data_IF_650215080428
#
_entry.id   IF_650215080428
#
_cell.length_a   1.000
_cell.length_b   1.000
_cell.length_c   1.000
_cell.angle_alpha   90.00
_cell.angle_beta   90.00
_cell.angle_gamma   90.00
#
_symmetry.space_group_name_H-M   'P 1'
#
loop_
_entity.id
_entity.type
_entity.pdbx_description
1 polymer ?
#
# COMPACT_ATOMS: atom_id res chain seq x y z
N UNK A 1 -12.35 -10.07 18.96
CA UNK A 1 -12.08 -8.56 18.42
C UNK A 1 -12.34 -8.50 17.37
N UNK A 2 -13.92 -7.61 17.08
CA UNK A 2 -14.29 -7.82 15.80
C UNK A 2 -13.28 -6.55 14.73
N UNK A 3 -13.51 -7.12 13.51
CA UNK A 3 -12.73 -6.65 12.30
C UNK A 3 -13.10 -4.99 12.31
N UNK A 4 -14.38 -4.71 12.61
CA UNK A 4 -14.93 -2.85 12.54
C UNK A 4 -13.62 -1.91 13.63
N UNK A 5 -13.47 -2.97 14.64
CA UNK A 5 -13.15 -2.25 16.03
C UNK A 5 -11.64 -1.97 15.26
N UNK A 6 -10.51 -2.32 14.61
CA UNK A 6 -9.27 -2.74 13.78
C UNK A 6 -9.49 -1.74 12.72
N UNK A 7 -10.97 -1.31 12.16
CA UNK A 7 -10.47 0.12 11.47
C UNK A 7 -10.76 1.47 11.91
N UNK A 8 -11.93 1.46 13.14
CA UNK A 8 -11.74 2.68 13.97
C UNK A 8 -10.48 3.18 14.45
N UNK A 9 -10.18 2.75 14.98
CA UNK A 9 -8.70 2.92 15.64
C UNK A 9 -7.67 3.24 14.83
N UNK A 10 -7.91 3.57 13.47
CA UNK A 10 -7.17 4.51 12.95
C UNK A 10 -7.32 6.36 12.18
N UNK A 11 -7.52 6.43 13.24
CA UNK A 11 -7.91 7.92 13.43
C UNK A 11 -6.21 8.80 13.34
N UNK A 12 -6.48 9.90 12.32
CA UNK A 12 -4.99 10.80 12.40
C UNK A 12 -4.53 11.19 14.01
N UNK A 13 -3.50 10.00 14.41
CA UNK A 13 -3.09 10.82 15.51
C UNK A 13 -2.28 11.85 15.66
N UNK A 14 -3.04 13.36 16.15
CA UNK A 14 -3.14 14.58 16.31
C UNK A 14 -2.06 14.71 17.43
N UNK A 15 -1.28 13.59 17.96
CA UNK A 15 -0.18 13.42 19.11
C UNK A 15 -0.05 12.60 19.33
N UNK A 16 0.35 11.60 18.66
CA UNK A 16 1.38 10.25 18.77
C UNK A 16 2.51 10.45 18.16
N UNK A 17 3.34 9.92 18.57
CA UNK A 17 5.22 9.73 18.07
C UNK A 17 5.22 9.59 16.76
N UNK A 18 6.05 10.10 15.79
CA UNK A 18 5.58 9.70 14.83
C UNK A 18 6.41 8.38 14.35
N UNK A 19 5.04 7.09 13.60
CA UNK A 19 5.46 6.53 13.25
C UNK A 19 6.59 7.01 11.84
N UNK A 20 7.86 5.74 12.36
CA UNK A 20 9.75 5.34 11.66
C UNK A 20 9.35 4.54 10.82
N UNK A 21 8.64 3.32 10.82
CA UNK A 21 8.67 2.28 9.22
C UNK A 21 7.36 1.53 9.85
N UNK A 22 7.43 0.81 8.67
CA UNK A 22 5.66 -0.07 8.93
C UNK A 22 5.57 -0.96 9.69
N UNK A 23 6.31 -1.14 10.96
CA UNK A 23 6.41 -2.22 11.73
C UNK A 23 5.94 -1.37 13.19
N UNK A 24 5.71 -0.07 12.92
CA UNK A 24 5.46 0.41 13.97
C UNK A 24 4.12 0.57 13.74
N UNK A 25 3.28 0.56 12.69
CA UNK A 25 2.19 0.73 12.04
C UNK A 25 1.14 -0.40 12.52
N UNK A 26 2.04 -1.78 12.45
CA UNK A 26 1.65 -3.23 12.53
C UNK A 26 1.45 -3.46 13.70
N UNK A 27 2.24 -2.52 14.99
CA UNK A 27 2.44 -2.61 16.18
C UNK A 27 1.07 -2.07 16.69
N UNK A 28 0.11 -1.08 16.06
CA UNK A 28 -0.87 0.07 16.80
C UNK A 28 -1.76 -0.75 15.92
N UNK A 29 -1.41 -1.74 15.46
CA UNK A 29 -2.89 -2.66 14.58
C UNK A 29 -2.81 -3.66 15.43
N UNK A 30 -2.36 -3.93 16.53
CA UNK A 30 -1.97 -5.03 17.85
C UNK A 30 -1.28 -6.45 16.89
N UNK A 31 -0.52 -6.02 15.66
CA UNK A 31 0.36 -7.17 14.90
C UNK A 31 1.90 -6.88 15.51
N UNK A 32 2.70 -7.92 15.86
CA UNK A 32 4.14 -8.11 16.02
C UNK A 32 4.48 -7.74 14.85
N UNK A 33 5.71 -6.90 15.40
CA UNK A 33 6.80 -6.67 14.31
C UNK A 33 7.51 -7.97 13.35
N UNK A 34 7.43 -7.84 11.99
CA UNK A 34 8.30 -8.82 11.04
C UNK A 34 7.19 -10.40 11.12
N UNK A 35 6.15 -9.83 11.64
CA UNK A 35 4.86 -11.27 11.62
C UNK A 35 4.80 -11.89 10.08
N UNK A 36 4.68 -12.75 10.22
CA UNK A 36 5.17 -13.93 8.52
C UNK A 36 3.71 -13.74 8.06
N UNK A 37 2.80 -13.34 8.74
CA UNK A 37 1.61 -13.00 7.60
C UNK A 37 0.61 -11.94 8.13
N UNK A 38 0.22 -10.85 7.37
CA UNK A 38 -1.20 -10.00 7.55
C UNK A 38 -1.84 -10.54 6.72
N UNK A 39 -3.44 -10.22 7.09
CA UNK A 39 -4.74 -10.70 6.13
C UNK A 39 -5.75 -9.41 5.83
N UNK A 40 -6.05 -9.52 4.79
CA UNK A 40 -6.49 -8.21 4.00
C UNK A 40 -5.89 -6.95 3.98
N UNK A 41 -6.86 -5.69 3.73
CA UNK A 41 -5.85 -4.44 3.24
C UNK A 41 -4.85 -3.98 4.15
N UNK A 42 -3.40 -3.48 3.97
CA UNK A 42 -2.58 -2.75 5.31
C UNK A 42 -2.41 -1.44 4.69
N UNK A 43 -3.17 -0.35 5.21
CA UNK A 43 -3.12 1.31 4.89
C UNK A 43 -1.64 1.50 5.76
N UNK A 44 -1.13 2.42 5.05
CA UNK A 44 0.34 2.74 5.82
C UNK A 44 0.64 4.79 4.60
N UNK A 45 -0.50 5.09 4.66
CA UNK A 45 -0.34 6.46 3.63
C UNK A 45 -0.02 7.23 4.82
N UNK A 46 0.76 8.46 4.28
CA UNK A 46 0.84 10.16 4.87
C UNK A 46 0.77 9.61 6.73
N UNK A 47 1.99 8.49 6.82
CA UNK A 47 2.49 9.07 8.06
C UNK A 47 4.23 9.37 8.06
N UNK A 48 4.82 9.94 7.29
CA UNK A 48 5.99 10.12 7.36
C UNK A 48 7.08 8.92 7.22
N UNK A 49 6.31 8.11 6.75
CA UNK A 49 7.50 6.85 7.02
C UNK A 49 9.05 7.06 5.95
N UNK A 50 10.08 6.32 6.85
CA UNK A 50 10.82 6.41 6.02
C UNK A 50 11.77 4.99 5.30
N UNK A 51 11.22 3.79 6.27
CA UNK A 51 11.27 2.66 6.03
C UNK A 51 9.79 1.75 5.85
N UNK A 52 10.26 0.69 5.34
CA UNK A 52 9.36 -0.63 5.42
C UNK A 52 10.00 -1.53 6.35
N UNK A 53 10.89 -1.11 7.74
CA UNK A 53 11.30 -2.16 8.19
C UNK A 53 10.33 -2.74 8.63
N UNK A 54 10.42 -4.08 9.96
CA UNK A 54 9.49 -4.72 10.43
C UNK A 54 8.04 -4.84 9.63
N UNK A 55 7.97 -4.88 8.14
CA UNK A 55 6.61 -5.29 7.87
C UNK A 55 6.26 -6.89 8.02
N UNK A 56 5.01 -7.21 7.62
CA UNK A 56 4.41 -8.02 7.65
C UNK A 56 5.63 -8.74 6.19
N UNK A 57 5.61 -10.42 6.40
CA UNK A 57 6.21 -10.91 5.21
C UNK A 57 5.64 -10.77 4.18
N UNK A 58 4.03 -11.41 4.15
CA UNK A 58 3.51 -11.59 3.36
C UNK A 58 1.99 -10.68 3.78
N UNK A 59 1.75 -9.90 2.52
CA UNK A 59 0.11 -9.24 2.70
C UNK A 59 -1.36 -9.98 1.69
N UNK A 60 -1.84 -11.26 2.73
CA UNK A 60 -3.01 -11.98 2.10
C UNK A 60 -4.17 -11.61 1.69
N UNK A 61 -5.15 -12.13 1.22
CA UNK A 61 -6.28 -11.75 0.96
C UNK A 61 -6.86 -12.17 2.14
N UNK A 62 -8.01 -11.72 3.06
CA UNK A 62 -8.86 -12.28 3.96
C UNK A 62 -10.48 -12.80 3.32
N UNK A 63 -10.56 -13.94 3.78
CA UNK A 63 -11.68 -15.02 3.64
C UNK A 63 -12.42 -15.03 4.26
N UNK A 64 -13.93 -14.35 4.84
CA UNK A 64 -14.67 -14.62 5.94
C UNK A 64 -15.98 -15.51 4.65
N UNK A 65 -16.33 -16.50 5.38
CA UNK A 65 -17.61 -17.80 4.85
C UNK A 65 -18.67 -16.23 4.87
N UNK A 66 -19.47 -16.18 3.37
CA UNK A 66 -20.31 -15.73 3.65
C UNK A 66 -20.19 -13.96 3.13
N UNK A 67 -19.07 -13.30 3.66
CA UNK A 67 -19.05 -12.19 3.42
C UNK A 67 -17.71 -12.33 2.11
N UNK A 68 -17.84 -10.72 0.89
CA UNK A 68 -16.98 -10.48 -0.01
C UNK A 68 -15.32 -10.89 0.81
N UNK A 69 -14.90 -11.29 -0.17
CA UNK A 69 -13.16 -11.46 -0.22
C UNK A 69 -12.31 -9.47 0.28
N UNK A 70 -12.05 -9.26 0.76
CA UNK A 70 -10.89 -8.49 1.83
C UNK A 70 -9.56 -8.53 0.57
N UNK A 71 -9.53 -7.55 -0.22
CA UNK A 71 -7.76 -8.04 -0.44
C UNK A 71 -6.85 -7.50 -0.03
N UNK A 72 -5.71 -8.30 -0.33
CA UNK A 72 -4.24 -7.78 0.76
C UNK A 72 -3.63 -6.78 -0.31
N UNK A 73 -3.99 -6.04 0.10
CA UNK A 73 -3.75 -4.54 -0.55
C UNK A 73 -2.77 -3.99 0.27
N UNK A 74 -1.37 -3.76 -0.56
CA UNK A 74 -0.26 -2.76 0.47
C UNK A 74 -0.49 -1.30 -0.01
N UNK A 75 -1.40 -0.14 0.65
CA UNK A 75 -1.17 1.25 0.43
C UNK A 75 -0.24 2.53 1.21
N UNK A 76 0.86 2.38 0.70
CA UNK A 76 1.85 3.33 1.83
C UNK A 76 2.18 4.55 0.68
N UNK A 77 1.11 5.23 0.26
CA UNK A 77 1.32 6.45 -0.62
C UNK A 77 2.23 7.62 0.37
N UNK A 78 2.40 8.48 -0.06
CA UNK A 78 2.66 10.18 0.65
C UNK A 78 3.65 9.59 1.94
N UNK A 79 4.97 8.51 1.78
CA UNK A 79 5.75 8.74 2.67
C UNK A 79 7.00 9.37 1.95
N UNK A 80 7.82 9.02 2.97
CA UNK A 80 9.18 9.28 2.53
C UNK A 80 10.55 8.57 2.45
N UNK A 81 9.99 7.09 1.76
CA UNK A 81 10.42 6.35 1.76
C UNK A 81 12.11 6.67 0.38
N UNK A 82 13.09 6.05 0.06
CA UNK A 82 14.28 5.84 -0.86
C UNK A 82 14.23 4.97 -1.39
N UNK A 83 14.45 3.97 -0.80
CA UNK A 83 13.56 2.13 -1.41
C UNK A 83 13.16 1.72 -0.76
N UNK A 84 12.27 0.28 -1.20
CA UNK A 84 12.10 -0.49 -0.94
C UNK A 84 12.25 -1.78 0.21
N UNK A 85 13.69 -1.69 0.63
CA UNK A 85 13.86 -2.61 1.66
C UNK A 85 13.15 -2.34 3.26
N UNK A 86 12.95 -3.43 3.11
CA UNK A 86 12.12 -4.32 4.34
C UNK A 86 10.58 -4.68 3.74
N UNK A 87 10.39 -4.25 2.56
CA UNK A 87 9.02 -4.38 1.98
C UNK A 87 8.40 -6.08 1.97
N UNK A 88 7.11 -6.34 1.95
CA UNK A 88 6.79 -7.37 1.90
C UNK A 88 7.15 -8.54 0.89
N UNK A 89 7.40 -10.04 1.04
CA UNK A 89 8.34 -10.57 0.11
C UNK A 89 6.74 -10.91 -0.93
N UNK A 90 5.64 -10.92 -0.46
CA UNK A 90 4.56 -11.34 -1.60
C UNK A 90 3.49 -10.07 -0.93
N UNK A 91 2.93 -10.22 -2.14
CA UNK A 91 1.00 -8.88 -1.63
C UNK A 91 0.28 -9.75 -2.92
N UNK A 92 -0.57 -10.28 -2.42
CA UNK A 92 -1.91 -10.78 -2.90
C UNK A 92 -3.12 -9.84 -3.68
N UNK A 93 -2.89 -8.57 -3.26
CA UNK A 93 -3.87 -7.22 -4.22
C UNK A 93 -2.56 -6.66 -4.94
N UNK A 94 -2.56 -5.65 -5.09
CA UNK A 94 -2.24 -4.52 -5.27
C UNK A 94 -1.10 -3.42 -4.09
N UNK A 95 0.01 -3.06 -4.59
CA UNK A 95 0.79 -2.39 -4.40
C UNK A 95 1.20 -0.65 -4.72
N UNK A 96 0.60 0.00 -3.84
CA UNK A 96 0.91 1.11 -3.71
C UNK A 96 1.91 2.04 -3.15
N UNK A 97 3.04 2.40 -3.76
CA UNK A 97 4.03 3.81 -3.01
C UNK A 97 3.58 5.36 -3.68
N UNK A 98 2.71 5.41 -4.43
CA UNK A 98 2.28 6.87 -5.35
C UNK A 98 2.73 7.38 -3.80
N UNK A 99 3.26 9.22 -5.32
CA UNK A 99 3.56 10.32 -4.43
C UNK A 99 4.55 10.17 -3.41
N UNK A 100 5.65 9.01 -3.18
CA UNK A 100 6.44 9.38 -2.41
C UNK A 100 7.40 9.69 -2.80
N UNK A 101 7.65 11.00 -3.28
CA UNK A 101 8.85 11.34 -3.91
C UNK A 101 10.30 11.50 -3.52
N UNK A 102 10.98 10.89 -2.93
CA UNK A 102 12.37 10.52 -2.32
C UNK A 102 12.38 8.92 -2.87
N UNK A 103 10.90 8.26 -3.05
CA UNK A 103 11.53 7.00 -3.60
C UNK A 103 11.77 6.86 -5.03
N UNK A 104 13.55 6.75 -4.79
CA UNK A 104 14.33 6.41 -6.00
C UNK A 104 14.75 4.85 -6.85
N UNK A 105 14.66 4.29 -5.47
CA UNK A 105 15.03 2.72 -5.87
C UNK A 105 14.13 2.16 -5.35
N UNK A 106 14.14 1.33 -6.57
CA UNK A 106 13.07 -0.36 -6.33
C UNK A 106 13.97 -1.34 -5.88
N UNK A 107 14.89 -0.91 -5.26
CA UNK A 107 16.14 -1.98 -3.97
C UNK A 107 14.85 -2.62 -3.57
N UNK A 108 14.46 -3.70 -3.39
CA UNK A 108 13.78 -4.21 -1.86
C UNK A 108 12.32 -4.52 -2.43
N UNK A 109 12.01 -4.21 -3.71
CA UNK A 109 10.94 -4.70 -4.37
C UNK A 109 10.38 -6.03 -4.06
N UNK A 110 9.10 -6.38 -3.39
CA UNK A 110 8.92 -7.81 -3.47
C UNK A 110 8.94 -8.89 -4.33
N UNK A 111 9.30 -10.26 -4.34
CA UNK A 111 9.09 -11.18 -4.75
C UNK A 111 8.09 -10.98 -5.97
N UNK A 112 6.94 -11.11 -5.03
CA UNK A 112 5.80 -11.46 -6.05
C UNK A 112 4.49 -9.91 -5.73
N UNK A 113 3.73 -9.36 -6.78
CA UNK A 113 2.97 -8.56 -6.66
C UNK A 113 1.57 -9.43 -7.50
N UNK A 114 0.95 -10.05 -6.74
CA UNK A 114 -0.35 -10.50 -7.82
C UNK A 114 -1.41 -9.84 -8.04
N UNK A 115 -1.67 -8.39 -7.84
CA UNK A 115 -2.20 -7.56 -8.27
C UNK A 115 -0.79 -6.21 -9.16
N UNK A 116 -1.40 -4.98 -9.07
CA UNK A 116 -1.04 -4.27 -10.21
C UNK A 116 -0.35 -3.15 -9.09
N UNK A 117 1.33 -2.65 -9.60
CA UNK A 117 2.11 -2.01 -8.60
C UNK A 117 1.96 -0.22 -9.23
N UNK A 118 1.59 0.51 -8.36
CA UNK A 118 1.28 2.24 -8.29
C UNK A 118 2.43 2.83 -7.49
N UNK A 119 3.18 3.32 -8.56
CA UNK A 119 4.47 3.93 -8.08
C UNK A 119 4.53 5.84 -8.70
N UNK A 120 2.91 6.60 -8.92
CA UNK A 120 2.82 7.56 -9.83
C UNK A 120 3.30 8.75 -9.22
N UNK A 121 3.98 9.60 -9.09
CA UNK A 121 4.59 10.63 -8.53
C UNK A 121 5.61 10.17 -7.67
N UNK A 122 5.91 9.05 -7.45
CA UNK A 122 7.39 8.56 -7.15
C UNK A 122 8.64 8.68 -7.90
N UNK A 123 10.09 8.89 -7.47
CA UNK A 123 10.99 8.84 -8.11
C UNK A 123 11.39 8.04 -8.56
N UNK A 124 10.98 6.81 -9.02
CA UNK A 124 11.37 5.48 -9.84
C UNK A 124 10.85 5.86 -11.24
N UNK A 125 12.03 5.44 -11.68
CA UNK A 125 11.85 5.30 -13.63
C UNK A 125 12.00 3.96 -14.25
N UNK A 126 12.08 3.32 -15.03
CA UNK A 126 11.25 2.48 -15.76
C UNK A 126 13.04 1.90 -16.41
N UNK A 127 13.84 2.65 -15.74
CA UNK A 127 14.89 2.03 -16.05
C UNK A 127 15.28 1.38 -14.91
N UNK A 128 15.08 2.07 -13.54
CA UNK A 128 14.98 1.56 -12.04
C UNK A 128 14.25 -0.05 -11.51
N UNK A 129 13.00 0.21 -11.97
CA UNK A 129 12.38 -0.84 -12.56
C UNK A 129 12.88 -2.01 -13.24
N UNK A 130 13.29 -1.78 -14.13
CA UNK A 130 13.86 -3.04 -14.87
C UNK A 130 14.87 -3.74 -14.15
N UNK A 131 16.04 -2.63 -13.41
CA UNK A 131 17.23 -2.95 -12.92
C UNK A 131 16.91 -4.42 -11.71
N UNK A 132 15.60 -4.02 -11.34
CA UNK A 132 15.52 -5.00 -9.89
C UNK A 132 14.26 -5.93 -10.54
N UNK A 133 13.80 -5.83 -11.97
CA UNK A 133 13.42 -7.17 -12.71
C UNK A 133 11.70 -6.70 -11.98
N UNK A 134 10.97 -5.96 -11.81
CA UNK A 134 10.07 -5.92 -11.59
C UNK A 134 8.92 -5.91 -12.01
N UNK A 135 9.12 -6.09 -13.50
CA UNK A 135 7.56 -6.19 -14.68
C UNK A 135 7.57 -7.84 -14.53
N UNK A 136 8.56 -8.55 -14.67
CA UNK A 136 8.29 -9.96 -14.17
C UNK A 136 7.87 -10.29 -12.26
N UNK A 137 7.72 -9.56 -11.91
CA UNK A 137 7.52 -10.06 -10.20
C UNK A 137 5.50 -9.37 -9.68
N UNK A 138 5.41 -8.77 -10.69
CA UNK A 138 3.79 -7.88 -11.06
C UNK A 138 3.29 -8.45 -11.92
N UNK A 139 2.22 -9.14 -11.54
CA UNK A 139 1.20 -10.12 -12.40
C UNK A 139 0.22 -9.36 -13.41
N UNK A 140 0.15 -8.02 -12.55
CA UNK A 140 -0.52 -6.98 -12.98
C UNK A 140 -0.40 -5.80 -13.57
N UNK A 141 -0.68 -4.23 -13.80
CA UNK A 141 -0.22 -3.43 -14.40
C UNK A 141 0.79 -2.61 -13.65
N UNK A 142 1.99 -1.86 -14.20
CA UNK A 142 2.73 -0.98 -13.65
C UNK A 142 2.63 0.55 -13.87
N UNK A 143 2.21 1.41 -12.94
CA UNK A 143 1.93 2.49 -13.30
C UNK A 143 2.83 3.62 -12.60
N UNK A 144 3.62 4.12 -13.23
CA UNK A 144 4.87 4.88 -13.18
C UNK A 144 4.65 6.46 -13.91
N UNK A 145 5.73 7.25 -13.82
CA UNK A 145 5.37 8.49 -14.23
C UNK A 145 5.63 9.04 -15.72
N UNK A 146 6.37 7.93 -16.28
CA UNK A 146 7.57 9.11 -17.09
C UNK A 146 6.77 9.42 -18.84
N UNK A 147 5.79 8.62 -18.72
CA UNK A 147 5.67 10.07 -20.29
C UNK A 147 4.04 9.29 -20.30
N UNK A 148 3.44 10.71 -19.82
CA UNK A 148 2.10 11.14 -20.11
C UNK A 148 1.73 11.11 -21.68
N UNK A 149 1.30 10.20 -22.14
CA UNK A 149 0.40 9.94 -23.46
C UNK A 149 -0.92 10.66 -23.31
N UNK A 150 -1.56 11.34 -23.67
CA UNK A 150 -2.57 12.18 -23.32
C UNK A 150 -4.05 11.02 -23.21
N UNK A 151 -3.69 10.00 -24.11
CA UNK A 151 -4.91 8.75 -23.90
C UNK A 151 -4.85 7.73 -22.44
N UNK A 152 -3.35 8.21 -22.21
CA UNK A 152 -3.31 7.89 -20.91
C UNK A 152 -3.85 8.40 -19.39
N UNK A 153 -4.13 9.53 -19.48
CA UNK A 153 -4.66 10.31 -18.54
C UNK A 153 -6.36 9.69 -18.01
N UNK A 154 -7.08 9.01 -18.99
CA UNK A 154 -8.18 8.43 -18.72
C UNK A 154 -8.19 7.51 -17.53
N UNK A 155 -7.21 6.56 -18.17
CA UNK A 155 -7.05 5.24 -17.32
C UNK A 155 -5.94 5.34 -15.79
N UNK A 156 -5.42 6.71 -15.67
CA UNK A 156 -4.84 6.93 -14.69
C UNK A 156 -5.92 7.45 -13.85
N UNK A 157 -6.48 8.45 -14.36
CA UNK A 157 -7.63 9.30 -13.55
C UNK A 157 -8.48 8.15 -12.93
N UNK A 158 -9.06 7.06 -13.51
CA UNK A 158 -9.84 6.06 -13.28
C UNK A 158 -9.54 5.32 -12.48
N UNK A 159 -7.72 4.55 -12.10
CA UNK A 159 -7.26 3.32 -11.15
C UNK A 159 -7.11 4.83 -10.22
N UNK A 160 -6.80 6.19 -9.91
CA UNK A 160 -6.49 6.58 -9.04
C UNK A 160 -8.06 7.12 -8.26
N UNK A 161 -9.24 7.22 -9.17
CA UNK A 161 -10.07 7.56 -7.90
C UNK A 161 -10.99 6.44 -7.92
N UNK A 162 -10.41 5.43 -8.48
CA UNK A 162 -10.95 3.88 -8.08
C UNK A 162 -10.22 3.91 -6.60
N UNK A 163 -8.87 3.70 -6.57
CA UNK A 163 -8.15 3.68 -5.26
C UNK A 163 -8.60 4.45 -4.28
N UNK A 164 -8.80 5.78 -5.15
CA UNK A 164 -9.69 6.66 -3.83
C UNK A 164 -11.03 6.21 -3.28
N UNK A 165 -11.97 5.79 -4.22
CA UNK A 165 -13.27 5.38 -3.96
C UNK A 165 -13.34 4.25 -2.86
N UNK A 166 -12.11 3.52 -2.73
CA UNK A 166 -12.07 2.20 -1.96
C UNK A 166 -11.30 2.59 -0.27
N UNK A 167 -10.95 4.08 -0.27
CA UNK A 167 -10.63 4.48 1.17
C UNK A 167 -11.90 5.51 1.32
N UNK A 168 -12.49 6.02 0.71
CA UNK A 168 -13.61 7.51 1.13
C UNK A 168 -15.05 6.39 0.92
N UNK A 169 -15.24 5.30 0.28
CA UNK A 169 -16.55 4.46 0.85
C UNK A 169 -16.73 4.00 2.04
N UNK A 170 -15.47 4.07 2.54
CA UNK A 170 -15.20 3.49 4.41
C UNK A 170 -15.50 4.57 5.53
N UNK A 171 -15.44 5.96 4.74
CA UNK A 171 -15.72 6.97 5.86
C UNK A 171 -17.48 7.64 5.48
N UNK A 172 -17.76 7.00 4.58
CA UNK A 172 -19.22 7.86 4.38
C UNK A 172 -20.23 6.43 4.98
N UNK A 173 -20.31 5.13 5.11
CA UNK A 173 -21.07 4.65 5.45
C UNK A 173 -21.50 5.07 7.28
N UNK A 174 -21.00 5.36 7.77
CA UNK A 174 -21.09 5.45 9.50
C UNK A 174 -22.26 6.84 9.77
N UNK A 175 -22.70 8.28 9.10
CA UNK A 175 -23.21 9.32 9.17
C UNK A 175 -24.98 9.36 9.21
N UNK A 176 -25.59 8.38 8.56
CA UNK A 176 -26.76 8.00 8.10
C UNK A 176 -27.64 7.50 8.79
N UNK A 177 -27.52 6.83 9.97
CA UNK A 177 -28.46 5.60 11.16
C UNK A 177 -28.71 6.35 12.35
N UNK A 178 -28.71 7.54 12.59
CA UNK A 178 -29.68 7.42 13.97
C UNK A 178 -30.64 8.32 13.48
#
# INVERSE_FOLDING_TARGET
MNFNQLLENVQSPSNEPPYLDIGDIAISLGVKRNSHKWFGPLNASQYNLTSFKGSPRKILDHHVPGQPVLRGNLVARFNKFKDLVGAPKEIEGYFSVSFCKELTSAKGFPDRVHGSFYCVGSGLTEKELAKYDVGNKVNGKIFFNDKYEPGDKIRFTKAYHQAQKFTDTDEQQDITSI
#
